data_IF_088325467321
#
_entry.id   IF_088325467321
#
_cell.length_a   1.000
_cell.length_b   1.000
_cell.length_c   1.000
_cell.angle_alpha   90.00
_cell.angle_beta   90.00
_cell.angle_gamma   90.00
#
_symmetry.space_group_name_H-M   'P 1'
#
loop_
_entity.id
_entity.type
_entity.pdbx_description
1 polymer ?
#
# COMPACT_ATOMS: atom_id res chain seq x y z
N UNK A 1 -7.66 -7.95 16.99
CA UNK A 1 -6.33 -7.40 17.89
C UNK A 1 -5.68 -7.46 19.19
N UNK A 2 -5.03 -7.83 19.36
CA UNK A 2 -4.21 -8.03 20.81
C UNK A 2 -4.42 -6.71 21.47
N UNK A 3 -4.51 -7.04 22.74
CA UNK A 3 -4.20 -5.70 23.70
C UNK A 3 -2.85 -4.89 23.26
N UNK A 4 -2.50 -3.65 23.33
CA UNK A 4 -2.00 -2.83 23.01
C UNK A 4 -1.74 -2.50 21.41
N UNK A 5 -2.40 -3.29 20.78
CA UNK A 5 -1.83 -3.40 19.41
C UNK A 5 -2.36 -2.40 18.52
N UNK A 6 -2.15 -2.02 17.65
CA UNK A 6 -1.90 -0.81 16.23
C UNK A 6 -2.35 -1.17 15.11
N UNK A 7 -3.27 -0.70 14.66
CA UNK A 7 -4.32 -0.42 13.18
C UNK A 7 -3.40 0.96 12.35
N UNK A 8 -3.00 0.45 11.35
CA UNK A 8 -2.52 1.95 10.06
C UNK A 8 -3.53 1.64 9.22
N UNK A 9 -3.76 2.79 8.65
CA UNK A 9 -4.97 2.60 7.48
C UNK A 9 -3.92 4.08 6.63
N UNK A 10 -3.53 2.90 5.50
CA UNK A 10 -2.73 3.51 4.22
C UNK A 10 -3.55 4.05 2.88
N UNK A 11 -5.17 3.94 3.15
CA UNK A 11 -5.84 3.78 1.60
C UNK A 11 -7.55 3.97 2.05
N UNK A 12 -8.04 4.38 1.17
CA UNK A 12 -9.43 4.50 1.13
C UNK A 12 -9.90 3.71 -0.19
N UNK A 13 -9.90 3.07 -0.47
CA UNK A 13 -10.17 2.38 -1.97
C UNK A 13 -11.40 1.86 -2.39
N UNK A 14 -12.21 1.24 -0.88
CA UNK A 14 -13.34 0.82 -1.37
C UNK A 14 -14.36 1.70 -0.43
N UNK A 15 -13.82 2.80 0.16
CA UNK A 15 -14.40 4.14 0.80
C UNK A 15 -13.88 4.06 1.73
N UNK A 16 -14.87 6.01 2.42
CA UNK A 16 -13.86 6.69 3.18
C UNK A 16 -14.41 6.55 4.76
N UNK A 17 -15.32 6.12 4.55
CA UNK A 17 -15.74 5.99 6.32
C UNK A 17 -15.68 4.40 6.58
N UNK A 18 -15.78 4.51 7.80
CA UNK A 18 -15.28 3.31 8.44
C UNK A 18 -16.36 3.06 10.24
N UNK A 19 -17.04 2.43 10.44
CA UNK A 19 -17.22 2.08 11.77
C UNK A 19 -15.95 1.27 13.20
N UNK A 20 -15.92 2.26 14.02
CA UNK A 20 -14.79 2.11 14.88
C UNK A 20 -15.69 2.14 16.37
N UNK A 21 -15.26 0.58 17.14
CA UNK A 21 -15.78 -0.04 18.06
C UNK A 21 -14.75 0.75 19.26
N UNK A 22 -15.59 1.70 19.66
CA UNK A 22 -14.72 2.59 20.88
C UNK A 22 -14.59 1.49 22.25
N UNK A 23 -15.86 1.21 22.60
CA UNK A 23 -15.38 0.24 23.79
C UNK A 23 -14.18 -0.55 23.92
N UNK A 24 -13.88 -1.26 22.50
CA UNK A 24 -12.87 -2.04 22.33
C UNK A 24 -11.39 -1.14 22.16
N UNK A 25 -11.40 -0.53 21.44
CA UNK A 25 -10.50 0.96 21.62
C UNK A 25 -9.62 1.51 22.64
N UNK A 26 -10.82 1.40 23.76
CA UNK A 26 -10.71 2.27 25.24
C UNK A 26 -10.25 0.67 26.16
N UNK A 27 -10.99 -0.26 26.11
CA UNK A 27 -10.24 -1.46 27.15
C UNK A 27 -9.19 -1.94 26.63
N UNK A 28 -8.70 -2.25 25.23
CA UNK A 28 -7.68 -2.97 25.14
C UNK A 28 -6.64 -1.81 24.80
N UNK A 29 -6.36 -0.66 24.97
CA UNK A 29 -5.24 0.30 24.73
C UNK A 29 -5.14 0.59 23.38
N UNK A 30 -6.14 0.34 22.85
CA UNK A 30 -5.39 0.11 20.87
C UNK A 30 -5.11 1.43 20.57
N UNK A 31 -4.39 1.45 19.16
CA UNK A 31 -3.98 3.00 18.72
C UNK A 31 -4.45 2.97 17.51
N UNK A 32 -5.18 3.84 16.94
CA UNK A 32 -5.47 4.13 15.40
C UNK A 32 -4.32 4.86 14.55
N UNK A 33 -3.97 4.89 13.81
CA UNK A 33 -3.34 6.04 12.99
C UNK A 33 -3.69 5.66 11.32
N UNK A 34 -3.56 7.23 11.05
CA UNK A 34 -3.23 6.54 9.71
C UNK A 34 -2.00 7.30 8.78
N UNK A 35 -1.62 6.56 7.84
CA UNK A 35 -0.28 6.91 7.03
C UNK A 35 -0.66 7.28 5.53
N UNK A 36 -0.75 8.38 5.72
CA UNK A 36 -0.72 9.51 4.08
C UNK A 36 -0.18 10.58 4.09
N UNK A 37 -0.04 10.95 3.02
CA UNK A 37 1.20 12.16 2.90
C UNK A 37 2.04 11.96 2.59
N UNK A 38 3.01 12.29 1.43
CA UNK A 38 4.57 12.07 1.93
C UNK A 38 5.61 13.24 1.60
N UNK A 39 6.46 13.19 2.13
CA UNK A 39 7.19 14.99 2.04
C UNK A 39 7.99 14.49 1.33
N UNK A 40 8.95 15.20 0.42
CA UNK A 40 10.19 14.94 -0.54
C UNK A 40 11.23 14.08 0.03
N UNK A 41 11.68 14.89 1.91
CA UNK A 41 12.76 13.73 2.47
C UNK A 41 12.35 12.30 2.97
N UNK A 42 11.12 12.38 3.26
CA UNK A 42 10.93 10.81 3.12
C UNK A 42 10.36 10.00 2.36
N UNK A 43 10.16 10.39 0.88
CA UNK A 43 10.45 9.88 -0.54
C UNK A 43 11.97 9.45 -0.79
N UNK A 44 13.07 10.51 -0.05
CA UNK A 44 14.15 10.28 -0.48
C UNK A 44 14.57 9.51 0.54
N UNK A 45 14.58 9.03 1.64
CA UNK A 45 14.90 8.17 2.69
C UNK A 45 14.20 7.07 2.64
N UNK A 46 12.79 6.80 1.65
CA UNK A 46 12.26 5.65 1.06
C UNK A 46 13.32 5.03 0.35
N UNK A 47 14.20 5.99 -0.83
CA UNK A 47 14.67 5.36 -1.94
C UNK A 47 15.87 5.00 -1.78
N UNK A 48 16.37 5.57 -0.42
CA UNK A 48 17.95 5.04 0.43
C UNK A 48 17.65 3.45 0.76
N UNK A 49 16.27 3.35 1.14
CA UNK A 49 16.11 1.80 1.80
C UNK A 49 15.99 0.81 0.11
N UNK A 50 15.54 0.97 -0.78
CA UNK A 50 15.50 0.82 -1.71
C UNK A 50 16.77 0.66 -2.68
N UNK A 51 17.60 1.61 -2.81
CA UNK A 51 18.85 1.58 -3.21
C UNK A 51 19.97 0.65 -2.34
N UNK A 52 19.52 0.33 -1.28
CA UNK A 52 20.70 -0.52 -0.43
C UNK A 52 20.30 -1.99 -0.07
N UNK A 53 19.25 -1.93 -0.70
CA UNK A 53 18.43 -3.42 -0.81
C UNK A 53 17.64 -4.24 0.75
N UNK A 54 17.44 -2.91 1.40
CA UNK A 54 16.90 -3.22 2.69
C UNK A 54 15.43 -3.76 2.08
N UNK A 55 14.80 -2.43 1.20
CA UNK A 55 13.53 -2.67 1.08
C UNK A 55 13.63 -3.15 -1.04
N UNK A 56 12.82 -3.89 -1.05
CA UNK A 56 12.21 -3.90 -2.69
C UNK A 56 10.57 -4.33 -2.61
N UNK A 57 10.65 -3.67 -4.29
CA UNK A 57 9.10 -3.84 -4.84
C UNK A 57 8.83 -5.54 -5.37
N UNK A 58 7.92 -5.65 -5.19
CA UNK A 58 7.33 -6.99 -5.55
C UNK A 58 6.73 -6.86 -6.71
N UNK A 59 7.25 -7.13 -7.90
CA UNK A 59 7.07 -7.25 -9.32
C UNK A 59 6.09 -8.05 -9.89
N UNK A 60 4.60 -8.16 -9.81
CA UNK A 60 4.02 -9.44 -10.20
C UNK A 60 4.03 -9.72 -11.67
N UNK A 61 4.26 -8.59 -12.88
CA UNK A 61 4.03 -8.74 -13.94
C UNK A 61 4.57 -7.37 -14.52
N UNK A 62 5.44 -7.67 -15.86
CA UNK A 62 5.76 -6.80 -16.45
C UNK A 62 5.21 -6.90 -17.93
N UNK A 63 4.45 -5.63 -18.31
CA UNK A 63 3.82 -5.62 -19.60
C UNK A 63 5.01 -4.47 -20.66
N UNK A 64 4.83 -4.27 -21.64
CA UNK A 64 5.67 -3.48 -22.96
C UNK A 64 4.51 -2.13 -22.84
N UNK A 65 4.89 -1.52 -23.01
CA UNK A 65 3.95 0.17 -22.96
C UNK A 65 2.81 0.06 -24.29
N UNK A 66 3.13 -0.31 -24.95
CA UNK A 66 1.42 -0.98 -25.94
C UNK A 66 0.77 -1.94 -25.17
N UNK A 67 1.08 -2.36 -24.38
CA UNK A 67 0.12 -3.47 -24.21
C UNK A 67 -0.54 -2.79 -22.64
N UNK A 68 -0.14 -1.63 -22.76
CA UNK A 68 -1.04 -0.85 -21.74
C UNK A 68 -2.34 -1.12 -21.03
N UNK A 69 -3.26 -1.23 -22.11
CA UNK A 69 -4.56 -2.25 -22.21
C UNK A 69 -4.92 -3.20 -21.62
N UNK A 70 -4.03 -4.28 -22.12
CA UNK A 70 -3.77 -5.51 -21.27
C UNK A 70 -3.93 -5.89 -19.77
N UNK A 71 -2.41 -4.87 -19.36
CA UNK A 71 -2.20 -4.24 -18.08
C UNK A 71 -3.27 -4.50 -17.05
N UNK A 72 -4.27 -3.04 -17.52
CA UNK A 72 -5.40 -2.32 -17.22
C UNK A 72 -6.65 -3.33 -16.54
N UNK A 73 -6.85 -4.43 -17.60
CA UNK A 73 -7.73 -5.57 -17.60
C UNK A 73 -7.25 -6.37 -16.58
N UNK A 74 -6.08 -6.98 -16.38
CA UNK A 74 -5.62 -7.91 -15.49
C UNK A 74 -5.77 -7.37 -14.10
N UNK A 75 -5.55 -5.89 -14.36
CA UNK A 75 -5.31 -5.14 -12.61
C UNK A 75 -7.14 -4.93 -12.07
N UNK A 76 -8.02 -4.91 -13.29
CA UNK A 76 -9.74 -4.93 -12.93
C UNK A 76 -10.02 -6.45 -12.13
N UNK A 77 -9.50 -7.70 -13.00
CA UNK A 77 -9.65 -9.11 -12.73
C UNK A 77 -9.17 -9.38 -11.55
N UNK A 78 -8.29 -8.23 -10.90
CA UNK A 78 -7.46 -8.67 -9.54
C UNK A 78 -7.10 -10.19 -9.36
N UNK A 79 -6.67 -10.91 -10.14
CA UNK A 79 -5.85 -11.89 -11.08
C UNK A 79 -4.29 -11.57 -11.10
N UNK A 80 -3.82 -10.76 -10.01
CA UNK A 80 -2.03 -10.83 -9.65
C UNK A 80 -1.86 -10.62 -8.60
N UNK A 81 -0.40 -10.81 -8.30
CA UNK A 81 0.09 -10.50 -6.80
C UNK A 81 1.64 -9.46 -7.11
N UNK A 82 1.47 -8.73 -6.37
CA UNK A 82 2.28 -7.76 -6.22
C UNK A 82 2.17 -6.40 -7.19
N UNK A 83 3.27 -5.82 -8.20
CA UNK A 83 3.08 -4.69 -8.74
C UNK A 83 2.79 -4.80 -10.59
N UNK A 84 2.01 -4.60 -10.92
CA UNK A 84 2.23 -4.45 -12.64
C UNK A 84 2.96 -3.01 -12.61
N UNK A 85 4.06 -3.66 -13.68
CA UNK A 85 4.87 -2.57 -14.04
C UNK A 85 4.67 -2.49 -15.85
N UNK A 86 4.78 -0.93 -16.55
CA UNK A 86 4.94 -0.97 -17.88
C UNK A 86 6.13 -0.78 -17.86
N UNK A 87 7.04 -1.25 -19.10
CA UNK A 87 8.90 -1.23 -19.42
C UNK A 87 8.22 0.12 -20.59
N UNK A 88 8.90 1.22 -20.36
CA UNK A 88 9.17 1.99 -21.48
C UNK A 88 10.66 1.94 -21.95
N UNK A 89 10.58 1.92 -23.16
CA UNK A 89 11.72 1.77 -24.09
C UNK A 89 12.37 3.16 -23.95
#
# INVERSE_FOLDING_TARGET
MKTGGRLVNCGVTSGHMANLHLGRLFTRGLTVLGSGGRSRREFGDFMNLVHDGTLHGVVGKVFPLEQAGEAHLLMEDRDFFGKIVLAIP
#
